data_IF_056411500607
#
_entry.id   IF_056411500607
#
_cell.length_a   1.000
_cell.length_b   1.000
_cell.length_c   1.000
_cell.angle_alpha   90.00
_cell.angle_beta   90.00
_cell.angle_gamma   90.00
#
_symmetry.space_group_name_H-M   'P 1'
#
loop_
_entity.id
_entity.type
_entity.pdbx_description
1 polymer ?
#
# COMPACT_ATOMS: atom_id res chain seq x y z
N UNK A 1 2.68 3.01 -0.11
CA UNK A 1 3.09 2.13 -1.05
C UNK A 1 1.46 0.73 -1.28
N UNK A 2 1.71 0.19 -2.11
CA UNK A 2 0.62 -0.53 -1.98
C UNK A 2 0.87 -1.86 -3.09
N UNK A 3 0.34 -3.13 -2.86
CA UNK A 3 0.39 -4.27 -4.23
C UNK A 3 -0.76 -4.19 -4.93
N UNK A 4 -1.03 -4.29 -5.92
CA UNK A 4 -2.28 -4.35 -6.72
C UNK A 4 -1.92 -5.83 -7.98
N UNK A 5 -3.34 -6.54 -7.84
CA UNK A 5 -2.83 -7.14 -9.14
C UNK A 5 -3.43 -6.98 -10.28
N UNK A 6 -2.23 -7.29 -11.41
CA UNK A 6 -3.38 -7.09 -12.66
C UNK A 6 -3.77 -8.05 -13.02
N UNK A 7 -3.90 -8.01 -14.38
CA UNK A 7 -4.21 -9.50 -15.81
C UNK A 7 -3.19 -8.97 -16.64
N UNK A 8 -3.61 -10.18 -17.58
CA UNK A 8 -2.19 -10.89 -18.55
C UNK A 8 -1.74 -9.55 -19.12
N UNK A 9 -2.98 -8.54 -19.66
CA UNK A 9 -2.96 -7.05 -20.41
C UNK A 9 -2.62 -5.98 -19.55
N UNK A 10 -2.38 -6.47 -18.41
CA UNK A 10 -2.16 -4.98 -17.16
C UNK A 10 -2.77 -4.31 -16.51
N UNK A 11 -4.77 -4.45 -16.50
CA UNK A 11 -5.76 -4.26 -16.47
C UNK A 11 -5.52 -4.42 -14.88
N UNK A 12 -5.81 -3.42 -14.50
CA UNK A 12 -5.50 -3.58 -12.41
C UNK A 12 -6.76 -4.23 -12.30
N UNK A 13 -6.58 -5.35 -11.31
CA UNK A 13 -7.95 -6.04 -10.99
C UNK A 13 -8.42 -5.23 -9.62
N UNK A 14 -9.62 -5.40 -8.85
CA UNK A 14 -10.26 -4.95 -7.78
C UNK A 14 -10.96 -6.49 -7.42
N UNK A 15 -11.04 -6.66 -5.60
CA UNK A 15 -11.97 -7.40 -5.41
C UNK A 15 -13.46 -7.14 -4.97
N UNK A 16 -14.15 -7.54 -5.02
CA UNK A 16 -15.42 -7.29 -4.50
C UNK A 16 -15.71 -7.93 -3.19
N UNK A 17 -16.12 -7.16 -1.98
CA UNK A 17 -15.94 -7.93 -0.44
C UNK A 17 -17.20 -8.32 -0.33
N UNK A 18 -18.22 -8.26 -1.24
CA UNK A 18 -19.77 -8.29 -1.29
C UNK A 18 -20.02 -9.09 -1.97
N UNK A 19 -21.38 -10.38 -2.27
CA UNK A 19 -22.06 -10.88 -3.24
C UNK A 19 -22.76 -9.69 -4.47
N UNK A 20 -22.47 -9.77 -5.29
CA UNK A 20 -23.44 -8.53 -6.10
C UNK A 20 -24.86 -8.66 -5.67
N UNK A 21 -25.19 -10.00 -5.82
CA UNK A 21 -26.69 -10.45 -5.33
C UNK A 21 -27.05 -9.24 -4.05
N UNK A 22 -26.13 -9.57 -2.92
CA UNK A 22 -26.53 -8.84 -1.69
C UNK A 22 -26.19 -7.26 -1.68
N UNK A 23 -25.96 -6.88 -2.73
CA UNK A 23 -25.54 -5.66 -2.89
C UNK A 23 -26.62 -4.85 -4.14
N UNK A 24 -27.59 -5.65 -4.40
CA UNK A 24 -28.91 -5.43 -5.66
C UNK A 24 -28.26 -4.61 -6.37
N UNK A 25 -27.22 -5.35 -7.40
CA UNK A 25 -26.42 -4.85 -8.92
C UNK A 25 -26.48 -6.00 -9.55
N UNK A 26 -26.01 -5.67 -10.86
CA UNK A 26 -26.06 -6.16 -11.81
C UNK A 26 -24.47 -7.05 -12.50
N UNK A 27 -23.64 -6.07 -11.67
CA UNK A 27 -22.23 -6.06 -12.27
C UNK A 27 -21.20 -5.08 -11.58
N UNK A 28 -19.96 -5.31 -11.44
CA UNK A 28 -18.72 -5.04 -10.65
C UNK A 28 -18.53 -3.68 -11.03
N UNK A 29 -19.41 -3.11 -11.77
CA UNK A 29 -19.11 -1.68 -12.09
C UNK A 29 -19.94 -0.61 -11.57
N UNK A 30 -21.12 -1.12 -11.65
CA UNK A 30 -22.20 -0.27 -10.44
C UNK A 30 -21.95 -0.71 -9.15
N UNK A 31 -20.53 -1.51 -8.59
CA UNK A 31 -20.39 -1.10 -7.10
C UNK A 31 -19.53 -0.08 -6.74
N UNK A 32 -19.79 0.63 -5.91
CA UNK A 32 -19.07 2.03 -4.90
C UNK A 32 -17.55 1.42 -4.75
N UNK A 33 -16.99 2.56 -5.73
CA UNK A 33 -15.56 2.74 -5.12
C UNK A 33 -15.15 3.24 -3.76
N UNK A 34 -15.56 2.13 -2.69
CA UNK A 34 -15.24 2.73 -1.30
C UNK A 34 -14.47 1.19 -0.85
N UNK A 35 -13.81 1.39 0.34
CA UNK A 35 -12.84 0.17 1.08
C UNK A 35 -13.48 -0.81 1.65
N UNK A 36 -14.77 -0.47 1.81
CA UNK A 36 -15.88 -1.57 2.80
C UNK A 36 -16.05 -2.91 1.38
N UNK A 37 -16.77 -2.43 0.31
CA UNK A 37 -17.02 -2.90 -0.51
C UNK A 37 -16.17 -3.31 -1.69
N UNK A 38 -15.18 -2.81 -2.16
CA UNK A 38 -13.71 -2.96 -2.59
C UNK A 38 -12.58 -3.20 -2.45
N UNK A 39 -11.49 -4.24 -2.46
CA UNK A 39 -9.98 -4.43 -2.13
C UNK A 39 -9.27 -4.35 -2.99
N UNK A 40 -8.37 -3.18 -3.53
CA UNK A 40 -7.68 -3.36 -4.09
C UNK A 40 -5.94 -4.13 -3.67
N UNK A 41 -5.97 -4.36 -2.68
CA UNK A 41 -4.69 -5.18 -2.53
C UNK A 41 -3.89 -4.34 -0.96
N UNK A 42 -3.08 -4.82 -0.42
CA UNK A 42 -2.20 -4.36 0.57
C UNK A 42 -1.60 -3.52 0.73
N UNK A 43 -1.47 -2.66 1.50
CA UNK A 43 -1.36 -1.29 1.38
C UNK A 43 -0.52 -0.75 3.07
N UNK A 44 0.60 -0.27 2.55
CA UNK A 44 1.91 0.72 4.05
C UNK A 44 2.21 1.56 4.03
N UNK A 45 1.87 2.64 4.85
CA UNK A 45 2.04 4.06 4.83
C UNK A 45 2.81 4.09 5.91
N UNK A 46 4.28 4.74 5.73
CA UNK A 46 5.01 4.88 6.52
C UNK A 46 5.56 6.89 6.12
N UNK A 47 5.37 7.21 7.26
CA UNK A 47 5.77 9.21 7.22
C UNK A 47 7.39 8.90 7.36
N UNK A 48 8.43 9.19 6.87
CA UNK A 48 9.76 8.87 6.82
C UNK A 48 10.38 9.64 8.19
N UNK A 49 9.70 10.84 8.71
CA UNK A 49 10.71 10.82 9.96
C UNK A 49 10.18 10.13 11.41
N UNK A 50 9.00 8.92 10.88
CA UNK A 50 8.44 8.12 12.48
C UNK A 50 9.08 7.08 11.83
N UNK A 51 9.74 6.58 11.09
CA UNK A 51 10.58 5.45 10.56
C UNK A 51 11.10 4.67 11.54
N UNK A 52 11.71 5.02 13.27
CA UNK A 52 11.72 4.24 14.40
C UNK A 52 11.41 3.23 14.67
N UNK A 53 11.81 1.93 14.78
CA UNK A 53 11.05 0.93 15.26
C UNK A 53 11.19 0.63 16.98
N UNK A 54 9.82 -0.06 17.18
CA UNK A 54 10.23 -0.80 18.97
C UNK A 54 10.85 -1.37 18.78
N UNK A 55 12.06 -2.07 19.38
CA UNK A 55 12.97 -3.38 19.43
C UNK A 55 12.38 -4.35 20.36
N UNK A 56 11.51 -3.99 21.28
CA UNK A 56 11.07 -4.97 22.08
C UNK A 56 9.46 -5.55 21.45
N UNK A 57 9.33 -4.81 20.73
CA UNK A 57 7.38 -4.69 20.29
C UNK A 57 8.15 -5.34 18.79
N UNK A 58 9.07 -5.31 18.22
CA UNK A 58 9.36 -5.66 16.67
C UNK A 58 9.92 -7.26 17.07
N UNK A 59 9.20 -8.54 15.98
CA UNK A 59 9.90 -9.70 15.29
C UNK A 59 10.54 -9.79 13.99
N UNK A 60 11.02 -10.94 13.97
CA UNK A 60 11.91 -11.44 12.78
C UNK A 60 10.85 -10.94 11.45
N UNK A 61 8.96 -11.04 11.72
CA UNK A 61 8.22 -10.77 10.23
C UNK A 61 7.53 -9.61 10.60
N UNK A 62 7.64 -8.69 11.31
CA UNK A 62 6.61 -7.45 11.89
C UNK A 62 7.91 -6.57 12.24
N UNK A 63 7.83 -5.18 12.09
CA UNK A 63 8.30 -4.52 12.56
C UNK A 63 7.67 -2.87 13.08
N UNK A 64 7.03 -3.26 14.78
CA UNK A 64 6.19 -2.26 15.02
C UNK A 64 6.90 -0.88 14.90
N UNK A 65 6.70 0.41 14.73
CA UNK A 65 6.72 1.46 14.86
C UNK A 65 6.99 2.09 16.51
N UNK A 66 8.21 2.55 16.59
CA UNK A 66 8.09 3.19 18.41
C UNK A 66 7.25 4.82 18.29
N UNK A 67 7.44 5.38 17.21
CA UNK A 67 6.39 6.59 17.06
C UNK A 67 6.48 8.14 18.54
N UNK A 68 8.03 7.21 19.43
CA UNK A 68 8.40 8.10 20.11
C UNK A 68 9.05 9.41 19.77
N UNK A 69 9.82 9.38 18.95
CA UNK A 69 10.51 10.78 18.61
C UNK A 69 10.46 10.72 16.81
N UNK A 70 10.57 12.00 16.51
CA UNK A 70 10.52 12.32 14.69
C UNK A 70 12.36 12.43 14.63
N UNK A 71 12.68 11.50 13.62
CA UNK A 71 13.76 11.79 12.79
C UNK A 71 13.76 12.76 11.78
N UNK A 72 13.79 13.51 11.50
CA UNK A 72 13.68 14.06 10.46
C UNK A 72 14.85 14.11 9.41
N UNK A 73 14.39 14.00 7.94
CA UNK A 73 14.62 13.62 6.86
C UNK A 73 15.64 15.19 6.10
N UNK A 74 16.91 15.22 6.36
CA UNK A 74 17.70 16.24 5.75
C UNK A 74 16.92 16.71 4.88
N UNK A 75 17.35 17.63 3.69
CA UNK A 75 17.25 17.71 2.05
C UNK A 75 18.47 17.16 1.85
N UNK A 76 18.30 16.39 0.72
CA UNK A 76 19.13 15.54 -0.34
C UNK A 76 19.66 14.59 0.45
N UNK A 77 19.31 13.83 1.42
CA UNK A 77 19.67 12.98 2.27
C UNK A 77 18.81 11.42 1.80
N UNK A 78 19.38 10.41 1.96
CA UNK A 78 18.80 9.45 1.38
C UNK A 78 18.77 8.46 2.66
N UNK A 79 17.28 8.17 3.21
CA UNK A 79 17.32 7.12 4.54
C UNK A 79 16.58 5.95 3.89
N UNK A 80 17.08 4.98 4.72
CA UNK A 80 15.75 3.39 4.30
C UNK A 80 14.48 3.58 5.07
N UNK A 81 13.68 3.18 4.50
CA UNK A 81 12.45 3.35 4.97
C UNK A 81 12.07 1.41 4.29
N UNK A 82 11.41 1.12 6.19
CA UNK A 82 11.15 -0.30 5.97
C UNK A 82 9.55 -0.48 6.08
N UNK A 83 8.66 -0.96 4.97
CA UNK A 83 7.37 -0.56 5.70
C UNK A 83 6.60 -1.88 5.12
N UNK A 84 6.13 -2.30 6.74
CA UNK A 84 5.32 -3.51 6.20
C UNK A 84 4.02 -2.86 5.75
N UNK A 85 3.31 -4.29 5.06
CA UNK A 85 1.87 -4.50 4.50
C UNK A 85 0.86 -4.81 5.17
N UNK A 86 0.03 -4.42 5.16
CA UNK A 86 -0.98 -5.39 5.84
C UNK A 86 -1.39 -6.56 5.01
N UNK A 87 -1.17 -7.51 6.44
CA UNK A 87 -1.19 -9.43 5.86
C UNK A 87 -2.31 -9.29 4.74
N UNK A 88 -1.78 -9.94 4.05
CA UNK A 88 -2.95 -10.37 3.23
C UNK A 88 -2.70 -11.86 2.21
N UNK A 89 -3.88 -12.71 1.50
CA UNK A 89 -3.30 -13.67 0.71
C UNK A 89 -3.68 -13.52 -0.60
N UNK A 90 -3.11 -13.56 -1.78
CA UNK A 90 -3.35 -13.49 -2.83
C UNK A 90 -2.77 -14.01 -3.66
N UNK A 91 -3.56 -15.25 -4.81
CA UNK A 91 -3.74 -15.77 -5.55
C UNK A 91 -3.48 -15.18 -7.15
N UNK A 92 -2.08 -15.95 -7.75
CA UNK A 92 -1.92 -15.19 -9.07
C UNK A 92 -1.56 -16.41 -9.90
N UNK A 93 -2.98 -16.67 -11.14
CA UNK A 93 -2.94 -17.35 -11.62
C UNK A 93 -1.73 -16.87 -13.25
N UNK A 94 -1.73 -18.15 -14.04
CA UNK A 94 -0.74 -17.99 -15.28
C UNK A 94 -1.13 -16.38 -15.90
N UNK A 95 0.34 -15.65 -15.96
CA UNK A 95 -0.05 -14.58 -17.11
C UNK A 95 -0.79 -13.37 -16.15
N UNK A 96 -1.62 -13.58 -14.66
CA UNK A 96 -1.41 -11.97 -13.93
C UNK A 96 0.01 -11.53 -13.31
N UNK A 97 0.06 -10.53 -12.93
CA UNK A 97 0.94 -9.78 -12.46
C UNK A 97 0.70 -8.91 -11.33
N UNK A 98 1.73 -8.80 -10.25
CA UNK A 98 2.19 -8.31 -9.20
C UNK A 98 2.41 -7.04 -9.65
N UNK A 99 2.46 -5.92 -9.23
CA UNK A 99 2.09 -4.88 -9.14
C UNK A 99 2.56 -3.93 -8.42
N UNK A 100 3.71 -3.12 -7.43
CA UNK A 100 4.11 -2.64 -6.54
C UNK A 100 3.95 -1.08 -7.02
N UNK A 101 3.05 -0.08 -6.17
CA UNK A 101 2.74 1.42 -6.54
C UNK A 101 3.47 1.90 -5.52
N UNK A 102 3.72 3.07 -5.22
CA UNK A 102 4.83 3.74 -4.70
C UNK A 102 4.20 5.12 -4.68
N UNK A 103 3.97 5.73 -4.24
CA UNK A 103 2.73 7.07 -3.78
C UNK A 103 3.55 8.51 -2.78
N UNK A 104 3.60 9.60 -2.86
CA UNK A 104 3.39 10.28 -1.44
C UNK A 104 2.04 10.29 -1.20
N UNK A 105 1.20 10.16 -1.54
CA UNK A 105 -0.24 10.43 -0.98
C UNK A 105 -0.79 9.10 -0.67
N UNK A 106 -2.14 8.78 0.19
CA UNK A 106 -2.87 7.84 0.24
C UNK A 106 -3.53 7.38 -0.76
N UNK A 107 -3.31 5.81 -1.60
CA UNK A 107 -3.65 5.16 -2.58
C UNK A 107 -4.81 4.38 -2.07
N UNK A 108 -5.72 4.62 -0.62
CA UNK A 108 -6.65 3.57 -0.65
C UNK A 108 -8.04 4.14 -0.92
N UNK A 109 -8.61 3.12 -1.46
CA UNK A 109 -10.33 4.06 -1.21
C UNK A 109 -10.49 4.52 -0.11
N UNK A 110 -11.33 5.66 -0.12
CA UNK A 110 -12.25 5.78 1.39
C UNK A 110 -13.59 4.88 1.84
N UNK A 111 -13.39 4.72 2.82
CA UNK A 111 -14.85 4.08 3.94
C UNK A 111 -15.89 4.78 2.98
N UNK A 112 -16.62 5.90 2.40
CA UNK A 112 -17.40 6.59 2.08
C UNK A 112 -17.01 7.51 1.10
N UNK A 113 -18.35 7.75 0.13
CA UNK A 113 -17.74 8.38 -1.17
C UNK A 113 -17.95 9.97 -0.94
N UNK A 114 -18.28 10.16 0.24
CA UNK A 114 -18.20 11.69 0.12
C UNK A 114 -16.71 11.92 0.86
N UNK A 115 -15.87 11.29 1.46
CA UNK A 115 -14.30 11.25 1.53
C UNK A 115 -13.34 11.00 0.73
N UNK A 116 -13.79 10.57 -0.20
CA UNK A 116 -12.95 10.27 -1.28
C UNK A 116 -12.20 11.41 -1.99
N UNK A 117 -11.11 11.77 -2.09
CA UNK A 117 -10.05 12.52 -2.50
C UNK A 117 -10.08 13.91 -1.51
N UNK A 118 -10.45 13.81 -0.18
CA UNK A 118 -10.57 14.40 1.06
C UNK A 118 -8.97 13.85 1.74
N UNK A 119 -8.58 13.19 1.38
CA UNK A 119 -6.86 12.93 2.15
C UNK A 119 -6.18 14.21 2.20
N UNK A 120 -5.40 15.12 2.75
CA UNK A 120 -4.54 15.56 2.57
C UNK A 120 -2.92 15.19 3.01
N UNK A 121 -1.91 15.23 2.00
CA UNK A 121 -0.63 14.87 2.31
C UNK A 121 0.33 16.57 2.63
N UNK A 122 1.04 15.97 3.80
CA UNK A 122 1.95 17.31 4.20
C UNK A 122 2.84 16.79 3.04
N UNK A 123 2.81 16.54 2.17
CA UNK A 123 4.67 16.27 1.36
C UNK A 123 4.72 17.20 0.30
N UNK A 124 5.17 17.73 0.04
CA UNK A 124 6.12 18.92 -0.68
C UNK A 124 7.01 18.70 -1.40
N UNK A 125 7.11 18.85 -2.97
CA UNK A 125 8.17 18.80 -4.21
C UNK A 125 8.52 17.30 -4.27
N UNK A 126 9.56 17.03 -5.04
CA UNK A 126 9.81 15.90 -6.10
C UNK A 126 10.33 14.69 -4.34
N UNK A 127 10.25 13.38 -4.59
CA UNK A 127 9.85 12.37 -4.05
C UNK A 127 10.76 11.56 -4.95
N UNK A 128 11.96 10.68 -4.24
CA UNK A 128 12.97 9.90 -5.05
C UNK A 128 13.24 7.79 -4.12
N UNK A 129 13.18 7.55 -5.39
CA UNK A 129 13.34 5.89 -5.22
C UNK A 129 14.75 5.29 -5.51
N UNK A 130 15.66 4.75 -4.67
CA UNK A 130 16.83 4.30 -5.31
C UNK A 130 16.58 3.22 -5.39
N UNK A 131 17.25 2.97 -6.46
CA UNK A 131 17.53 1.24 -7.16
C UNK A 131 18.55 0.74 -7.76
N UNK A 132 19.29 0.13 -6.40
CA UNK A 132 20.37 -0.36 -7.21
C UNK A 132 21.87 0.32 -6.88
N UNK A 133 23.01 0.34 -6.95
CA UNK A 133 24.23 1.27 -7.14
C UNK A 133 24.28 0.71 -5.17
N UNK A 134 24.24 -0.26 -4.63
CA UNK A 134 24.61 -0.72 -3.11
C UNK A 134 23.00 -0.02 -2.68
N UNK A 135 22.12 0.54 -3.08
CA UNK A 135 21.01 0.93 -2.11
C UNK A 135 19.47 0.33 -2.95
N UNK A 136 19.95 -1.09 -2.53
CA UNK A 136 18.67 -2.20 -2.70
C UNK A 136 17.41 -1.66 -2.41
N UNK A 137 15.96 -1.40 -2.55
CA UNK A 137 14.85 -1.61 -2.14
C UNK A 137 14.55 -2.94 -2.98
N UNK A 138 14.21 -3.29 -2.23
CA UNK A 138 13.18 -5.02 -2.44
C UNK A 138 11.73 -4.89 -2.10
N UNK A 139 11.26 -5.94 -2.58
CA UNK A 139 9.81 -6.25 -2.04
C UNK A 139 10.13 -7.83 -1.77
N UNK A 140 9.47 -7.85 -0.01
CA UNK A 140 9.69 -8.95 0.85
C UNK A 140 8.41 -9.56 0.70
N UNK A 141 7.85 -10.51 -0.03
CA UNK A 141 7.21 -11.25 0.15
C UNK A 141 6.76 -12.80 0.28
N UNK A 142 6.50 -13.31 1.20
CA UNK A 142 6.25 -14.95 1.33
C UNK A 142 5.05 -15.50 -0.06
N UNK A 143 6.17 -16.73 -0.23
CA UNK A 143 5.36 -17.58 -1.29
C UNK A 143 5.13 -19.31 -0.78
N UNK A 144 3.62 -19.36 -0.76
CA UNK A 144 3.39 -20.69 -0.28
C UNK A 144 2.82 -21.24 -1.93
#
# INVERSE_FOLDING_TARGET
>A
VMLRKADANGVMLQSINQPLSDLGVDNVEQVPSVAILKYLGPEGMLRASKRAFDAELSSDWWRTLSHEIGEEVPRGSVVKLQIDLWPTGMIFDKGKKLMLKISGHDMRLADFEVLQGLFQAANEGNHYVHLGGGRESYLDVHIL
#
